data_IF_244283988132
#
_entry.id   IF_244283988132
#
_cell.length_a   1.000
_cell.length_b   1.000
_cell.length_c   1.000
_cell.angle_alpha   90.00
_cell.angle_beta   90.00
_cell.angle_gamma   90.00
#
_symmetry.space_group_name_H-M   'P 1'
#
loop_
_entity.id
_entity.type
_entity.pdbx_description
1 polymer ?
#
# COMPACT_ATOMS: atom_id res chain seq x y z
N UNK A 1 -3.07 -8.47 -28.40
CA UNK A 1 -4.43 -9.14 -28.24
C UNK A 1 -4.47 -9.84 -27.95
N UNK A 2 -4.35 -10.57 -26.76
CA UNK A 2 -4.10 -12.05 -26.10
C UNK A 2 -5.16 -12.96 -25.53
N UNK A 3 -4.85 -13.57 -25.31
CA UNK A 3 -5.79 -14.49 -24.09
C UNK A 3 -5.04 -15.27 -23.53
N UNK A 4 -6.01 -15.56 -22.33
CA UNK A 4 -5.19 -17.01 -21.90
C UNK A 4 -6.18 -17.77 -20.96
N UNK A 5 -6.16 -18.63 -20.81
CA UNK A 5 -6.94 -20.22 -20.33
C UNK A 5 -6.39 -20.01 -18.84
N UNK A 6 -7.19 -20.13 -18.05
CA UNK A 6 -6.73 -20.02 -16.67
C UNK A 6 -7.85 -21.32 -16.17
N UNK A 7 -7.26 -22.28 -15.38
CA UNK A 7 -7.80 -23.32 -14.54
C UNK A 7 -8.46 -23.45 -13.07
N UNK A 8 -9.87 -23.20 -12.49
CA UNK A 8 -9.80 -23.14 -10.74
C UNK A 8 -10.86 -24.43 -10.70
N UNK A 9 -10.60 -24.75 -9.94
CA UNK A 9 -11.67 -25.87 -9.67
C UNK A 9 -11.64 -27.06 -10.92
N UNK A 10 -11.02 -27.25 -11.92
CA UNK A 10 -11.28 -27.94 -12.83
C UNK A 10 -12.14 -27.47 -13.83
N UNK A 11 -12.75 -25.85 -13.63
CA UNK A 11 -13.23 -25.39 -14.73
C UNK A 11 -11.99 -24.47 -15.53
N UNK A 12 -12.21 -24.42 -16.75
CA UNK A 12 -11.82 -23.27 -17.72
C UNK A 12 -12.53 -22.30 -17.95
N UNK A 13 -11.66 -20.95 -17.58
CA UNK A 13 -12.20 -19.43 -17.49
C UNK A 13 -11.19 -18.86 -19.05
N UNK A 14 -11.66 -18.84 -19.69
CA UNK A 14 -10.96 -17.60 -20.81
C UNK A 14 -10.88 -16.31 -20.72
N UNK A 15 -9.70 -15.77 -20.31
CA UNK A 15 -9.26 -13.82 -19.88
C UNK A 15 -9.03 -13.15 -21.30
N UNK A 16 -9.82 -12.27 -21.76
CA UNK A 16 -8.84 -11.57 -22.49
C UNK A 16 -7.76 -10.83 -22.11
N UNK A 17 -6.52 -10.32 -22.57
CA UNK A 17 -5.65 -9.54 -22.10
C UNK A 17 -4.60 -8.87 -22.67
N UNK A 18 -4.11 -7.61 -22.27
CA UNK A 18 -3.26 -7.06 -23.55
C UNK A 18 -1.86 -7.83 -23.48
N UNK A 19 -1.13 -7.93 -24.64
CA UNK A 19 0.48 -8.72 -24.48
C UNK A 19 1.14 -8.49 -23.31
N UNK A 20 1.41 -9.34 -22.85
CA UNK A 20 2.85 -9.89 -22.20
C UNK A 20 1.91 -9.74 -20.28
N UNK A 21 0.45 -9.48 -20.22
CA UNK A 21 -0.46 -9.97 -19.18
C UNK A 21 -0.56 -11.77 -18.68
N UNK A 22 0.03 -12.46 -19.69
CA UNK A 22 -0.24 -13.55 -19.68
C UNK A 22 0.12 -14.38 -18.28
N UNK A 23 1.17 -14.12 -18.09
CA UNK A 23 2.19 -14.86 -16.69
C UNK A 23 1.68 -14.77 -15.67
N UNK A 24 1.05 -12.79 -15.55
CA UNK A 24 0.69 -12.56 -14.30
C UNK A 24 -0.90 -13.13 -14.29
N UNK A 25 -1.53 -13.16 -15.48
CA UNK A 25 -2.73 -13.88 -14.90
C UNK A 25 -2.79 -15.15 -14.46
N UNK A 26 -1.89 -15.86 -15.14
CA UNK A 26 -1.88 -17.44 -15.20
C UNK A 26 -1.54 -17.43 -13.64
N UNK A 27 -0.62 -16.58 -13.20
CA UNK A 27 0.12 -16.61 -11.50
C UNK A 27 -1.38 -16.23 -10.53
N UNK A 28 -2.18 -15.30 -10.76
CA UNK A 28 -3.47 -15.15 -10.26
C UNK A 28 -4.35 -15.93 -10.19
N UNK A 29 -4.57 -17.17 -11.73
CA UNK A 29 -5.41 -17.86 -11.20
C UNK A 29 -5.17 -19.31 -10.95
N UNK A 30 -3.85 -19.48 -10.84
CA UNK A 30 -3.26 -20.72 -9.75
C UNK A 30 -3.23 -20.18 -8.49
N UNK A 31 -3.18 -19.22 -8.05
CA UNK A 31 -4.00 -18.64 -6.74
C UNK A 31 -5.36 -19.05 -6.15
N UNK A 32 -6.33 -18.23 -7.25
CA UNK A 32 -7.81 -18.66 -6.64
C UNK A 32 -7.71 -20.19 -7.03
N UNK A 33 -7.36 -21.03 -7.88
CA UNK A 33 -7.41 -22.19 -7.86
C UNK A 33 -6.97 -23.02 -6.54
N UNK A 34 -5.94 -22.38 -5.87
CA UNK A 34 -5.63 -23.27 -4.55
C UNK A 34 -6.75 -22.73 -3.42
N UNK A 35 -6.92 -21.54 -3.68
CA UNK A 35 -8.25 -20.89 -2.51
C UNK A 35 -8.87 -21.51 -2.53
N UNK A 36 -9.69 -21.88 -3.59
CA UNK A 36 -10.65 -22.72 -4.01
C UNK A 36 -10.82 -24.19 -3.86
N UNK A 37 -9.39 -24.68 -4.24
CA UNK A 37 -9.47 -26.29 -3.84
C UNK A 37 -9.64 -26.24 -2.04
N UNK A 38 -8.96 -25.19 -1.36
CA UNK A 38 -8.54 -25.50 0.47
C UNK A 38 -9.88 -25.17 0.83
N UNK A 39 -11.13 -23.96 0.05
CA UNK A 39 -12.24 -24.16 0.59
C UNK A 39 -12.76 -25.47 0.36
N UNK A 40 -12.97 -25.80 -0.78
CA UNK A 40 -13.91 -27.10 -1.15
C UNK A 40 -13.51 -28.23 -0.12
N UNK A 41 -12.13 -28.48 0.25
CA UNK A 41 -11.53 -28.98 1.05
C UNK A 41 -12.13 -28.78 2.72
N UNK A 42 -12.19 -27.55 2.97
CA UNK A 42 -12.93 -27.72 4.39
C UNK A 42 -14.59 -27.06 4.67
N UNK A 43 -15.31 -26.80 3.63
CA UNK A 43 -16.61 -26.79 3.61
C UNK A 43 -17.48 -28.28 2.73
N UNK A 44 -16.38 -29.08 2.10
CA UNK A 44 -17.22 -29.78 1.24
C UNK A 44 -17.71 -28.88 -0.23
N UNK A 45 -18.27 -29.95 -0.92
CA UNK A 45 -18.71 -29.86 -2.50
C UNK A 45 -19.66 -28.29 -2.54
N UNK A 46 -19.68 -27.54 -2.86
CA UNK A 46 -20.64 -26.27 -3.07
C UNK A 46 -21.28 -26.06 -4.49
N UNK A 47 -22.25 -24.89 -4.78
CA UNK A 47 -22.23 -24.35 -5.96
C UNK A 47 -21.21 -23.99 -6.40
N UNK A 48 -20.85 -23.65 -7.82
CA UNK A 48 -19.78 -23.01 -8.55
C UNK A 48 -19.62 -21.57 -8.22
N UNK A 49 -21.12 -21.28 -8.13
CA UNK A 49 -21.22 -19.34 -8.14
C UNK A 49 -21.03 -19.14 -6.66
N UNK A 50 -21.72 -19.96 -5.94
CA UNK A 50 -21.07 -19.66 -4.53
C UNK A 50 -20.11 -19.93 -4.30
N UNK A 51 -18.79 -20.63 -4.76
CA UNK A 51 -17.37 -21.20 -4.55
C UNK A 51 -16.91 -20.07 -5.04
N UNK A 52 -17.20 -19.38 -5.92
CA UNK A 52 -16.09 -17.96 -6.34
C UNK A 52 -16.60 -16.92 -5.80
N UNK A 53 -17.75 -16.50 -5.12
CA UNK A 53 -18.16 -15.36 -4.26
C UNK A 53 -17.15 -15.47 -3.18
N UNK A 54 -17.19 -17.20 -2.44
CA UNK A 54 -16.44 -16.99 -1.42
C UNK A 54 -15.01 -16.68 -1.29
N UNK A 55 -14.69 -17.58 -2.50
CA UNK A 55 -12.96 -17.50 -2.57
C UNK A 55 -13.08 -15.34 -2.80
N UNK A 56 -14.08 -14.83 -3.87
CA UNK A 56 -13.46 -13.65 -3.96
C UNK A 56 -13.71 -12.57 -2.49
N UNK A 57 -14.62 -13.09 -1.83
CA UNK A 57 -14.29 -12.41 0.03
C UNK A 57 -13.28 -12.97 0.68
N UNK A 58 -12.57 -14.00 0.61
CA UNK A 58 -11.41 -14.50 1.40
C UNK A 58 -10.51 -13.27 0.81
N UNK A 59 -9.93 -13.52 -0.95
CA UNK A 59 -9.08 -12.64 -1.27
C UNK A 59 -9.33 -10.86 -0.89
N UNK A 60 -10.41 -11.22 -0.93
CA UNK A 60 -10.75 -9.25 -0.22
C UNK A 60 -10.60 -8.97 1.12
N UNK A 61 -10.54 -9.90 1.84
CA UNK A 61 -10.46 -10.30 3.77
C UNK A 61 -8.44 -9.65 3.51
N UNK A 62 -7.96 -11.24 2.96
CA UNK A 62 -6.70 -10.87 2.85
C UNK A 62 -6.05 -9.53 2.40
N UNK A 63 -6.67 -8.90 1.28
CA UNK A 63 -6.34 -7.68 0.57
C UNK A 63 -6.14 -6.75 1.22
N UNK A 64 -7.77 -6.65 2.22
CA UNK A 64 -8.06 -5.48 3.21
C UNK A 64 -7.04 -5.58 4.85
N UNK A 65 -6.49 -6.97 4.95
CA UNK A 65 -5.95 -7.40 5.91
C UNK A 65 -4.08 -6.37 5.35
N UNK A 66 -3.74 -6.88 4.55
CA UNK A 66 -2.43 -6.15 3.69
C UNK A 66 -2.42 -5.07 3.88
N UNK A 67 -3.12 -4.46 3.07
CA UNK A 67 -3.59 -2.66 3.38
C UNK A 67 -3.59 -2.44 4.72
N UNK A 68 -4.04 -3.08 5.83
CA UNK A 68 -4.19 -2.45 7.16
C UNK A 68 -3.04 -2.71 7.90
N UNK A 69 -2.42 -3.54 7.12
CA UNK A 69 -0.65 -3.55 7.90
C UNK A 69 0.23 -2.75 7.65
N UNK A 70 0.26 -2.63 6.10
CA UNK A 70 0.94 -1.39 5.41
C UNK A 70 0.90 -0.52 5.98
N UNK A 71 -0.35 0.36 6.07
CA UNK A 71 -0.85 1.72 7.00
C UNK A 71 -0.46 1.83 8.25
N UNK A 72 -0.80 0.24 8.73
CA UNK A 72 -0.20 0.60 10.49
C UNK A 72 1.55 0.74 10.67
N UNK A 73 2.30 0.27 9.70
CA UNK A 73 4.21 0.38 9.40
C UNK A 73 3.90 2.03 8.52
N UNK A 74 3.21 2.51 7.65
CA UNK A 74 3.45 3.15 7.11
C UNK A 74 2.83 4.59 8.05
N UNK A 75 2.05 4.65 8.69
CA UNK A 75 1.99 5.82 9.39
C UNK A 75 2.68 5.83 10.46
N UNK A 76 3.40 6.00 11.24
CA UNK A 76 4.43 6.11 12.17
C UNK A 76 5.32 6.69 11.55
N UNK A 77 5.52 6.18 10.66
CA UNK A 77 6.80 6.66 9.39
C UNK A 77 6.82 7.71 9.26
N UNK A 78 5.62 7.97 8.31
CA UNK A 78 4.98 9.25 7.70
C UNK A 78 4.80 10.55 9.22
N UNK A 79 4.28 10.24 10.21
CA UNK A 79 3.75 10.98 11.39
C UNK A 79 5.65 11.65 12.14
N UNK A 80 6.08 10.28 12.32
CA UNK A 80 7.23 10.69 12.33
C UNK A 80 8.58 11.49 11.57
N UNK A 81 8.33 11.31 10.80
CA UNK A 81 9.18 12.22 9.44
C UNK A 81 8.38 13.55 9.45
N UNK A 82 6.78 13.71 9.74
CA UNK A 82 6.36 15.07 9.88
C UNK A 82 7.01 15.65 10.96
N UNK A 83 7.24 15.29 11.85
CA UNK A 83 7.47 15.85 13.00
C UNK A 83 8.80 16.23 13.57
N UNK A 84 9.46 15.32 12.78
CA UNK A 84 10.88 15.73 12.88
C UNK A 84 11.42 16.80 11.50
N UNK A 85 10.82 17.16 10.68
CA UNK A 85 10.67 17.91 9.73
C UNK A 85 10.41 19.32 10.67
N UNK A 86 9.27 19.25 11.11
CA UNK A 86 8.11 20.63 11.93
C UNK A 86 9.25 21.00 12.84
N UNK A 87 10.56 19.88 13.60
CA UNK A 87 11.15 20.67 14.93
C UNK A 87 12.17 20.87 14.12
N UNK A 88 13.25 19.99 13.17
CA UNK A 88 14.00 21.03 12.67
C UNK A 88 13.91 22.51 11.95
N UNK A 89 12.49 22.76 11.57
CA UNK A 89 12.23 24.04 10.90
C UNK A 89 11.79 24.92 12.02
N UNK A 90 11.28 25.02 13.14
CA UNK A 90 11.03 25.48 13.94
C UNK A 90 12.82 25.72 14.73
N UNK A 91 13.66 24.92 15.25
CA UNK A 91 14.89 25.41 15.79
C UNK A 91 15.53 26.24 14.43
N UNK A 92 15.83 25.92 12.95
CA UNK A 92 16.14 26.80 12.12
C UNK A 92 15.34 28.35 12.13
N UNK A 93 14.13 28.03 12.26
CA UNK A 93 13.26 29.87 12.71
C UNK A 93 14.29 30.44 14.06
N UNK A 94 14.10 29.60 14.65
CA UNK A 94 15.19 30.24 16.31
C UNK A 94 16.18 30.63 15.89
N UNK A 95 17.27 30.17 15.22
CA UNK A 95 18.21 30.36 15.29
C UNK A 95 17.97 31.63 14.13
N UNK A 96 17.56 31.67 13.19
CA UNK A 96 17.00 33.00 11.96
C UNK A 96 17.01 33.92 12.88
N UNK A 97 16.02 34.03 14.04
CA UNK A 97 15.39 35.72 14.60
C UNK A 97 17.24 35.75 16.08
N UNK A 98 17.45 35.04 16.24
CA UNK A 98 18.59 34.83 16.85
C UNK A 98 20.03 35.76 16.31
N UNK A 99 19.95 35.42 15.12
CA UNK A 99 21.07 36.15 14.42
C UNK A 99 20.69 37.99 14.34
N UNK A 100 18.93 37.73 13.82
CA UNK A 100 18.71 39.06 13.28
C UNK A 100 18.98 40.00 15.05
N UNK A 101 18.54 39.59 15.60
CA UNK A 101 18.78 40.21 16.89
C UNK A 101 20.03 40.80 17.00
N UNK A 102 20.88 39.74 16.85
CA UNK A 102 22.63 40.20 17.05
C UNK A 102 22.85 41.28 16.01
N UNK A 103 22.41 41.04 15.23
CA UNK A 103 22.58 42.06 13.74
C UNK A 103 22.03 43.35 14.17
N UNK A 104 20.88 43.21 14.22
CA UNK A 104 20.31 44.98 15.27
C UNK A 104 21.24 45.75 16.39
N UNK A 105 21.55 44.93 17.45
CA UNK A 105 22.20 44.97 18.56
C UNK A 105 23.94 45.41 18.16
N UNK A 106 24.39 45.08 16.91
CA UNK A 106 25.60 45.24 16.71
C UNK A 106 25.23 46.48 15.38
N UNK A 107 24.17 46.53 14.69
CA UNK A 107 23.39 48.09 14.02
C UNK A 107 23.59 49.23 14.99
N UNK A 108 22.88 49.25 16.29
CA UNK A 108 22.53 50.25 17.13
C UNK A 108 24.13 50.84 17.66
N UNK A 109 25.02 49.66 18.03
CA UNK A 109 26.10 49.74 18.71
C UNK A 109 27.30 50.44 17.56
N UNK A 110 27.36 50.56 16.21
CA UNK A 110 27.84 51.41 14.98
C UNK A 110 27.18 52.88 15.00
N UNK A 111 25.78 52.44 15.10
CA UNK A 111 24.81 54.06 15.08
C UNK A 111 25.60 55.23 16.20
N UNK A 112 25.68 54.48 17.60
CA UNK A 112 26.41 55.07 18.70
C UNK A 112 27.72 55.63 18.84
N UNK A 113 28.33 54.90 18.01
CA UNK A 113 29.77 55.43 17.84
C UNK A 113 30.12 56.87 16.69
#
# INVERSE_FOLDING_TARGET
MAQVTLNIQGRSYTIVCDDGQEAHLTRLGRYLDSRAKELTAAIGQVNESLLLVMVSLLVADELSDAYGELEHYQGPLRTGAKSAKAKAEGDLADRIAQLTGRIEALARNVEQA
#
